data_IF_199171631019
#
_entry.id   IF_199171631019
#
_cell.length_a   1.000
_cell.length_b   1.000
_cell.length_c   1.000
_cell.angle_alpha   90.00
_cell.angle_beta   90.00
_cell.angle_gamma   90.00
#
_symmetry.space_group_name_H-M   'P 1'
#
loop_
_entity.id
_entity.type
_entity.pdbx_description
1 polymer ?
#
# COMPACT_ATOMS: atom_id res chain seq x y z
N UNK A 1 3.71 5.22 -16.91
CA UNK A 1 2.48 4.74 -17.95
C UNK A 1 1.77 5.96 -18.32
N UNK A 2 1.43 7.28 -17.41
CA UNK A 2 0.94 8.37 -17.41
C UNK A 2 1.29 9.19 -18.55
N UNK A 3 2.49 9.47 -19.03
CA UNK A 3 3.37 10.75 -19.76
C UNK A 3 3.46 10.18 -20.97
N UNK A 4 2.22 9.38 -21.84
CA UNK A 4 2.08 9.11 -23.31
C UNK A 4 0.76 9.96 -23.03
N UNK A 5 -0.18 10.23 -22.34
CA UNK A 5 -1.56 11.06 -22.62
C UNK A 5 -0.95 12.47 -23.41
N UNK A 6 -2.16 12.89 -24.48
CA UNK A 6 -1.72 13.95 -25.20
C UNK A 6 -3.19 14.36 -24.27
N UNK A 7 -2.75 16.19 -24.14
CA UNK A 7 -3.50 17.14 -23.79
C UNK A 7 -4.39 17.40 -24.70
N UNK A 8 -5.70 17.49 -24.61
CA UNK A 8 -7.34 17.77 -25.07
C UNK A 8 -7.73 18.79 -23.93
N UNK A 9 -7.92 20.19 -25.24
CA UNK A 9 -8.78 21.34 -24.68
C UNK A 9 -10.38 20.87 -24.08
N UNK A 10 -10.60 21.42 -23.34
CA UNK A 10 -11.87 21.11 -22.97
C UNK A 10 -13.20 20.89 -24.06
N UNK A 11 -12.83 21.97 -24.72
CA UNK A 11 -14.09 22.34 -26.09
C UNK A 11 -13.73 21.54 -26.66
N UNK A 12 -12.75 20.92 -27.68
CA UNK A 12 -12.87 20.31 -28.44
C UNK A 12 -12.92 18.37 -28.10
N UNK A 13 -13.46 18.11 -28.97
CA UNK A 13 -13.56 16.28 -28.62
C UNK A 13 -11.88 16.19 -28.55
N UNK A 14 -12.06 15.19 -27.75
CA UNK A 14 -10.23 14.12 -27.50
C UNK A 14 -10.61 12.75 -28.20
N UNK A 15 -9.17 13.03 -28.88
CA UNK A 15 -9.20 11.26 -29.41
C UNK A 15 -7.59 10.35 -28.99
N UNK A 16 -7.97 9.41 -29.13
CA UNK A 16 -6.68 8.54 -28.74
C UNK A 16 -6.73 8.67 -27.33
N UNK A 17 -5.47 8.09 -26.41
CA UNK A 17 -4.99 8.45 -24.91
C UNK A 17 -4.56 10.03 -24.83
N UNK A 18 -5.57 10.17 -24.02
CA UNK A 18 -5.75 11.94 -23.82
C UNK A 18 -5.64 12.24 -22.19
N UNK A 19 -5.76 13.44 -21.76
CA UNK A 19 -6.17 13.78 -20.74
C UNK A 19 -6.83 15.06 -20.83
N UNK A 20 -8.13 15.62 -20.35
CA UNK A 20 -8.74 16.61 -20.41
C UNK A 20 -8.92 17.14 -18.83
N UNK A 21 -9.01 18.41 -18.78
CA UNK A 21 -8.84 19.37 -17.51
C UNK A 21 -9.56 20.33 -17.52
N UNK A 22 -10.69 19.97 -16.69
CA UNK A 22 -12.14 21.41 -16.81
C UNK A 22 -13.05 21.28 -15.57
N UNK A 23 -14.12 21.62 -15.44
CA UNK A 23 -15.12 21.79 -14.95
C UNK A 23 -15.91 21.10 -15.20
N UNK A 24 -16.66 20.03 -13.75
CA UNK A 24 -17.88 19.19 -14.73
C UNK A 24 -18.86 19.68 -14.96
N UNK A 25 -19.81 19.55 -15.53
CA UNK A 25 -20.98 19.80 -16.09
C UNK A 25 -21.69 19.53 -15.21
N UNK A 26 -22.47 20.66 -14.22
CA UNK A 26 -23.26 19.95 -12.86
C UNK A 26 -25.09 19.92 -12.66
N UNK A 27 -24.89 20.96 -14.56
CA UNK A 27 -27.07 21.03 -15.16
C UNK A 27 -27.50 19.11 -15.28
N UNK A 28 -26.81 18.34 -15.28
CA UNK A 28 -27.25 16.93 -15.78
C UNK A 28 -27.04 16.54 -14.57
N UNK A 29 -27.49 16.31 -13.53
CA UNK A 29 -27.90 15.53 -12.05
C UNK A 29 -26.99 13.97 -12.08
N UNK A 30 -26.28 13.95 -11.39
CA UNK A 30 -25.89 13.14 -11.26
C UNK A 30 -25.85 12.78 -9.86
N UNK A 31 -27.55 12.09 -9.57
CA UNK A 31 -28.03 11.62 -8.56
C UNK A 31 -26.87 10.88 -8.01
N UNK A 32 -26.73 10.81 -6.52
CA UNK A 32 -26.06 10.15 -5.91
C UNK A 32 -27.32 9.24 -4.68
N UNK A 33 -28.16 8.07 -4.66
CA UNK A 33 -28.92 7.22 -4.20
C UNK A 33 -29.19 7.83 -2.75
N UNK A 34 -28.38 7.53 -2.06
CA UNK A 34 -27.73 7.38 -0.66
C UNK A 34 -27.20 9.28 -0.10
N UNK A 35 -26.94 10.06 -0.56
CA UNK A 35 -26.62 10.94 -0.22
C UNK A 35 -27.97 12.20 -0.93
N UNK A 36 -28.31 12.64 0.31
CA UNK A 36 -29.43 13.95 0.50
C UNK A 36 -29.66 14.85 -0.63
N UNK A 37 -27.96 15.55 -1.17
CA UNK A 37 -28.28 16.44 -1.44
C UNK A 37 -26.88 17.20 -2.54
N UNK A 38 -26.38 15.90 -3.28
CA UNK A 38 -24.79 15.78 -3.91
C UNK A 38 -25.11 15.35 -5.43
N UNK A 39 -24.55 16.61 -6.21
CA UNK A 39 -23.98 16.33 -7.22
C UNK A 39 -22.54 15.10 -7.55
N UNK A 40 -22.67 14.25 -7.76
CA UNK A 40 -21.39 13.32 -7.30
C UNK A 40 -21.05 12.74 -8.92
N UNK A 41 -19.54 12.41 -8.75
CA UNK A 41 -19.04 11.80 -9.95
C UNK A 41 -18.58 10.26 -9.64
N UNK A 42 -18.51 10.26 -8.51
CA UNK A 42 -18.29 8.75 -7.61
C UNK A 42 -18.62 8.68 -6.76
N UNK A 43 -19.88 7.64 -6.07
CA UNK A 43 -19.91 7.07 -4.92
C UNK A 43 -19.39 5.53 -4.60
N UNK A 44 -19.08 5.68 -3.19
CA UNK A 44 -18.77 3.91 -2.53
C UNK A 44 -19.46 3.96 -1.16
N UNK A 45 -20.46 2.80 -1.55
CA UNK A 45 -21.10 2.87 -0.27
C UNK A 45 -20.36 1.35 0.47
N UNK A 46 -19.87 1.21 1.68
CA UNK A 46 -20.02 -0.52 2.19
C UNK A 46 -20.53 -0.28 3.32
N UNK A 47 -21.31 -1.35 3.84
CA UNK A 47 -21.96 -1.72 5.02
C UNK A 47 -21.07 -3.08 5.32
N UNK A 48 -21.14 -2.54 6.59
CA UNK A 48 -20.51 -3.90 7.43
C UNK A 48 -21.38 -3.83 8.72
N UNK A 49 -21.25 -5.31 9.46
CA UNK A 49 -22.00 -5.81 10.72
C UNK A 49 -20.87 -5.88 11.19
N UNK A 50 -21.09 -6.00 12.68
CA UNK A 50 -20.14 -6.24 13.35
C UNK A 50 -20.65 -7.59 13.78
N UNK A 51 -19.62 -8.57 13.52
CA UNK A 51 -20.10 -10.05 13.48
C UNK A 51 -19.01 -10.53 15.17
N UNK A 52 -19.34 -11.39 15.60
CA UNK A 52 -19.10 -11.98 16.87
C UNK A 52 -18.73 -13.38 16.36
N UNK A 53 -17.27 -14.04 16.53
CA UNK A 53 -17.09 -15.57 16.46
C UNK A 53 -16.47 -16.14 17.51
N UNK A 54 -16.28 -17.15 18.11
CA UNK A 54 -15.71 -17.90 19.01
C UNK A 54 -14.68 -18.94 18.66
N UNK A 55 -13.54 -18.44 19.09
CA UNK A 55 -12.39 -18.65 18.32
C UNK A 55 -10.86 -18.65 19.41
N UNK A 56 -10.08 -19.81 19.20
CA UNK A 56 -8.82 -19.60 19.94
C UNK A 56 -8.11 -18.74 19.64
N UNK A 57 -7.96 -17.78 20.34
CA UNK A 57 -6.87 -17.02 19.84
C UNK A 57 -5.12 -17.41 20.81
N UNK A 58 -4.45 -16.35 20.51
CA UNK A 58 -2.86 -17.11 21.62
C UNK A 58 -2.25 -15.78 21.10
N UNK A 59 -1.25 -15.98 22.46
CA UNK A 59 -0.32 -14.89 22.44
C UNK A 59 -0.84 -12.96 21.89
N UNK A 60 -0.14 -12.55 21.23
CA UNK A 60 -0.29 -11.46 21.01
C UNK A 60 -1.72 -11.06 20.03
N UNK A 61 -2.49 -12.16 19.40
CA UNK A 61 -3.57 -12.09 18.95
C UNK A 61 -4.67 -12.12 20.29
N UNK A 62 -4.77 -12.60 21.14
CA UNK A 62 -5.58 -12.41 22.30
C UNK A 62 -5.41 -10.93 22.80
N UNK A 63 -4.30 -10.29 23.13
CA UNK A 63 -4.34 -8.75 23.08
C UNK A 63 -4.70 -7.70 22.59
N UNK A 64 -5.76 -8.19 21.32
CA UNK A 64 -6.31 -7.37 20.46
C UNK A 64 -7.27 -6.49 21.12
N UNK A 65 -7.75 -5.44 20.59
CA UNK A 65 -8.90 -4.70 21.45
C UNK A 65 -10.05 -5.35 20.84
N UNK A 66 -9.92 -6.12 19.83
CA UNK A 66 -11.36 -7.02 19.48
C UNK A 66 -11.87 -7.95 19.54
N UNK A 67 -10.79 -8.68 20.90
CA UNK A 67 -10.90 -9.99 21.18
C UNK A 67 -11.20 -9.75 22.94
N UNK A 68 -12.13 -10.41 23.30
CA UNK A 68 -12.41 -10.28 24.73
C UNK A 68 -12.61 -12.36 24.77
N UNK A 69 -11.44 -12.37 26.02
CA UNK A 69 -11.11 -13.69 26.61
C UNK A 69 -12.45 -14.38 27.46
N UNK A 70 -12.73 -15.39 27.17
CA UNK A 70 -13.92 -15.70 27.80
C UNK A 70 -13.27 -17.05 28.66
N UNK A 71 -12.51 -17.97 27.87
CA UNK A 71 -11.91 -18.62 29.50
C UNK A 71 -10.35 -19.37 28.76
N UNK A 72 -9.64 -19.90 29.50
CA UNK A 72 -8.46 -20.04 29.33
C UNK A 72 -8.39 -21.59 28.17
N UNK A 73 -7.57 -21.69 27.09
CA UNK A 73 -7.57 -22.81 26.34
C UNK A 73 -5.79 -23.08 26.40
N UNK A 74 -5.92 -24.88 25.76
CA UNK A 74 -4.60 -25.47 26.06
C UNK A 74 -3.80 -24.45 25.64
N UNK A 75 -2.37 -24.44 26.04
CA UNK A 75 -1.59 -23.41 25.41
C UNK A 75 -0.73 -24.10 24.48
N UNK A 76 -0.49 -23.48 23.59
CA UNK A 76 0.21 -23.88 22.19
C UNK A 76 1.22 -23.47 22.19
N UNK A 77 2.04 -24.71 21.80
CA UNK A 77 3.80 -25.04 21.87
C UNK A 77 3.95 -25.24 20.81
N UNK A 78 5.12 -24.79 20.70
CA UNK A 78 5.95 -24.43 19.82
C UNK A 78 7.53 -24.54 19.66
N UNK A 79 8.30 -25.53 19.14
CA UNK A 79 9.55 -25.98 19.68
C UNK A 79 10.32 -25.47 18.43
N UNK A 80 10.94 -24.05 19.25
CA UNK A 80 12.02 -23.32 18.02
C UNK A 80 13.51 -23.44 18.27
N UNK A 81 14.53 -23.23 17.56
CA UNK A 81 15.33 -23.42 17.16
C UNK A 81 16.26 -22.22 17.87
N UNK A 82 16.95 -22.30 18.92
CA UNK A 82 17.34 -21.07 19.45
C UNK A 82 18.97 -20.76 19.07
N UNK A 83 19.63 -20.06 18.56
CA UNK A 83 20.61 -20.35 18.71
C UNK A 83 21.72 -19.15 20.01
N UNK A 84 22.05 -19.88 20.78
CA UNK A 84 22.89 -19.24 22.23
C UNK A 84 24.70 -19.26 22.22
N UNK A 85 24.96 -18.14 21.86
CA UNK A 85 27.17 -18.70 22.01
C UNK A 85 27.08 -19.96 20.70
N UNK A 86 26.87 -19.30 19.30
CA UNK A 86 26.90 -19.82 18.30
C UNK A 86 26.63 -21.62 18.41
N UNK A 87 25.77 -21.91 19.59
CA UNK A 87 25.28 -23.42 19.45
C UNK A 87 23.69 -23.07 19.39
N UNK A 88 22.87 -24.37 18.99
CA UNK A 88 21.64 -24.47 18.68
C UNK A 88 21.17 -24.93 19.15
N UNK A 89 19.83 -24.74 20.53
CA UNK A 89 19.25 -25.35 21.05
C UNK A 89 17.84 -25.23 20.84
N UNK A 90 17.21 -26.34 21.23
CA UNK A 90 15.54 -26.43 20.80
C UNK A 90 15.20 -25.92 22.35
N UNK A 91 14.53 -24.41 22.17
CA UNK A 91 13.72 -24.43 23.22
C UNK A 91 12.00 -24.19 22.56
N UNK A 92 11.56 -24.70 24.00
CA UNK A 92 10.24 -24.89 23.95
C UNK A 92 9.55 -24.24 24.34
N UNK A 93 8.58 -22.89 23.53
CA UNK A 93 8.09 -21.61 23.79
C UNK A 93 6.41 -22.00 23.74
N UNK A 94 5.88 -22.11 24.94
CA UNK A 94 4.59 -22.23 25.61
C UNK A 94 3.75 -20.79 25.26
N UNK A 95 3.05 -20.70 23.89
CA UNK A 95 2.24 -19.57 24.15
C UNK A 95 0.68 -19.44 24.78
N UNK A 96 0.45 -18.86 25.60
CA UNK A 96 -1.06 -18.36 26.02
C UNK A 96 -1.81 -18.71 25.48
N UNK A 97 -2.81 -19.28 25.07
CA UNK A 97 -4.22 -19.13 24.56
C UNK A 97 -5.65 -19.29 25.60
N UNK A 98 -6.77 -18.80 24.62
CA UNK A 98 -7.87 -18.00 24.91
C UNK A 98 -9.21 -18.79 24.06
N UNK A 99 -9.77 -19.05 24.75
CA UNK A 99 -11.17 -19.18 24.12
C UNK A 99 -11.48 -17.85 23.87
N UNK A 100 -11.47 -17.04 22.88
CA UNK A 100 -12.24 -15.48 22.78
C UNK A 100 -13.40 -15.54 22.06
N UNK A 101 -14.03 -14.65 22.05
CA UNK A 101 -14.74 -14.12 21.45
C UNK A 101 -14.55 -13.15 20.50
N UNK A 102 -14.18 -13.28 19.31
CA UNK A 102 -13.65 -11.87 18.81
C UNK A 102 -14.90 -11.01 17.81
N UNK A 103 -14.56 -9.91 17.64
CA UNK A 103 -15.76 -8.67 17.32
C UNK A 103 -15.06 -8.48 15.93
N UNK A 104 -15.84 -8.50 14.56
CA UNK A 104 -14.66 -8.23 13.16
C UNK A 104 -15.65 -8.19 12.39
N UNK A 105 -15.57 -7.01 11.54
CA UNK A 105 -16.77 -6.08 11.02
C UNK A 105 -16.75 -7.16 9.66
N UNK A 106 -17.50 -7.09 9.29
CA UNK A 106 -17.93 -8.14 8.39
C UNK A 106 -18.96 -7.32 7.03
N UNK A 107 -18.68 -7.54 5.66
CA UNK A 107 -19.16 -6.91 4.72
C UNK A 107 -20.48 -7.52 5.07
N UNK A 108 -21.62 -6.67 4.15
CA UNK A 108 -23.50 -7.03 4.26
C UNK A 108 -23.49 -6.68 3.09
N UNK A 109 -23.17 -5.08 2.58
CA UNK A 109 -23.63 -4.51 1.52
C UNK A 109 -22.63 -4.11 0.80
N UNK A 110 -22.71 -3.96 -0.38
CA UNK A 110 -21.69 -3.01 -1.57
C UNK A 110 -21.70 -2.33 -2.41
N UNK A 111 -22.15 -1.00 -2.58
CA UNK A 111 -22.79 -0.01 -4.09
C UNK A 111 -21.69 0.80 -4.47
N UNK A 112 -21.31 0.55 -5.58
CA UNK A 112 -20.58 1.15 -6.08
C UNK A 112 -21.10 2.27 -7.60
N UNK A 113 -20.92 3.26 -7.89
CA UNK A 113 -21.78 3.98 -8.86
C UNK A 113 -20.29 5.15 -9.12
N UNK A 114 -20.44 5.15 -10.51
CA UNK A 114 -19.41 5.96 -11.17
C UNK A 114 -20.52 6.79 -12.06
N UNK A 115 -21.03 7.66 -12.24
CA UNK A 115 -22.24 8.42 -13.34
C UNK A 115 -21.17 9.04 -14.08
N UNK A 116 -22.11 8.86 -15.12
CA UNK A 116 -20.97 9.38 -16.94
C UNK A 116 -21.01 11.04 -16.59
N UNK A 117 -20.40 12.05 -16.75
CA UNK A 117 -20.15 13.45 -16.52
C UNK A 117 -19.32 13.70 -17.61
N UNK A 118 -19.75 15.15 -17.91
CA UNK A 118 -19.20 16.14 -19.12
C UNK A 118 -17.98 17.08 -18.52
N UNK A 119 -17.09 16.96 -19.33
CA UNK A 119 -15.74 17.92 -19.23
C UNK A 119 -15.84 18.53 -20.53
N UNK A 120 -16.57 19.75 -20.39
CA UNK A 120 -16.88 20.69 -22.14
C UNK A 120 -17.47 19.65 -22.55
N UNK A 121 -17.03 19.44 -24.41
CA UNK A 121 -17.39 19.02 -24.98
C UNK A 121 -17.06 17.46 -24.60
N UNK A 122 -16.35 17.04 -23.79
CA UNK A 122 -15.69 15.59 -23.76
C UNK A 122 -17.20 14.82 -22.45
N UNK A 123 -17.57 14.03 -22.92
CA UNK A 123 -18.03 12.87 -22.18
C UNK A 123 -17.03 11.96 -21.65
N UNK A 124 -17.46 11.73 -20.19
CA UNK A 124 -16.65 10.85 -19.53
C UNK A 124 -17.61 10.21 -18.73
N UNK A 125 -17.14 8.27 -19.38
CA UNK A 125 -18.03 7.72 -18.80
C UNK A 125 -17.03 6.87 -18.07
N UNK A 126 -17.30 6.91 -16.47
CA UNK A 126 -16.08 5.82 -15.98
C UNK A 126 -16.58 4.46 -15.51
N UNK A 127 -15.79 3.45 -15.37
CA UNK A 127 -15.93 1.98 -15.18
C UNK A 127 -15.12 1.74 -13.69
N UNK A 128 -15.28 0.39 -13.01
CA UNK A 128 -15.20 0.00 -12.05
C UNK A 128 -13.66 0.05 -11.65
N UNK A 129 -13.05 0.03 -13.13
CA UNK A 129 -11.81 0.37 -12.71
C UNK A 129 -11.12 1.58 -12.56
N UNK A 130 -11.78 2.55 -12.46
CA UNK A 130 -11.48 3.74 -12.60
C UNK A 130 -10.57 4.40 -11.15
N UNK A 131 -9.69 4.72 -11.31
CA UNK A 131 -8.98 5.38 -10.13
C UNK A 131 -9.23 6.75 -9.37
N UNK A 132 -9.59 6.45 -8.56
CA UNK A 132 -10.64 7.94 -8.32
C UNK A 132 -9.09 8.90 -7.19
N UNK A 133 -9.18 10.04 -7.64
CA UNK A 133 -7.83 10.69 -6.62
C UNK A 133 -8.10 11.83 -6.36
N UNK A 134 -7.28 12.70 -5.22
CA UNK A 134 -7.55 14.02 -4.59
C UNK A 134 -8.50 13.99 -3.50
N UNK A 135 -9.30 15.04 -3.44
CA UNK A 135 -10.48 15.62 -2.42
C UNK A 135 -11.83 14.45 -2.33
N UNK A 136 -11.46 13.14 -2.01
CA UNK A 136 -12.36 12.10 -1.97
C UNK A 136 -12.74 12.08 -0.29
N UNK A 137 -14.39 12.29 0.00
CA UNK A 137 -14.89 12.45 1.19
C UNK A 137 -14.97 11.43 1.46
N UNK A 138 -15.19 11.01 2.77
CA UNK A 138 -15.80 10.31 3.60
C UNK A 138 -16.50 10.45 4.69
N UNK A 139 -17.64 9.91 4.48
CA UNK A 139 -18.72 9.72 5.95
C UNK A 139 -18.75 8.46 6.27
N UNK A 140 -18.65 7.99 7.72
CA UNK A 140 -18.72 6.73 8.33
C UNK A 140 -20.16 6.89 9.21
N UNK A 141 -20.87 6.59 9.48
CA UNK A 141 -22.19 6.04 10.55
C UNK A 141 -22.34 5.29 11.00
N UNK A 142 -22.32 4.79 12.26
CA UNK A 142 -22.81 3.40 12.83
C UNK A 142 -24.17 3.78 13.79
N UNK A 143 -24.73 2.42 13.17
CA UNK A 143 -26.18 2.44 14.04
C UNK A 143 -26.28 1.01 14.36
N UNK A 144 -26.74 1.76 15.73
CA UNK A 144 -27.05 -0.01 16.31
C UNK A 144 -28.62 -1.11 16.24
N UNK A 145 -28.76 -1.64 15.24
CA UNK A 145 -30.19 -2.47 15.24
C UNK A 145 -29.91 -3.97 15.58
N UNK A 146 -31.29 -3.80 16.44
CA UNK A 146 -31.51 -5.41 17.03
C UNK A 146 -30.13 -5.88 17.66
N UNK A 147 -29.50 -5.21 18.24
CA UNK A 147 -28.27 -5.65 19.48
C UNK A 147 -27.04 -5.76 18.52
N UNK A 148 -26.80 -5.49 17.37
CA UNK A 148 -26.01 -5.96 16.19
C UNK A 148 -25.54 -3.98 15.98
N UNK A 149 -24.10 -4.16 16.12
CA UNK A 149 -23.30 -2.72 15.46
C UNK A 149 -23.49 -2.91 14.03
N UNK A 150 -24.11 -1.86 13.08
CA UNK A 150 -23.84 -1.78 11.67
C UNK A 150 -22.86 -0.36 11.29
N UNK A 151 -21.84 -0.79 10.40
CA UNK A 151 -20.91 0.69 10.02
C UNK A 151 -21.10 1.12 9.00
N UNK A 152 -21.55 1.95 8.28
CA UNK A 152 -22.06 2.51 6.98
C UNK A 152 -20.85 3.49 6.89
N UNK A 153 -20.15 3.49 5.52
CA UNK A 153 -18.95 3.85 5.43
C UNK A 153 -19.25 4.55 3.80
N UNK A 154 -19.94 5.45 3.29
CA UNK A 154 -20.05 6.09 1.75
C UNK A 154 -18.58 7.24 1.48
N UNK A 155 -17.98 6.48 0.59
CA UNK A 155 -16.88 7.05 0.09
C UNK A 155 -17.31 8.01 -1.60
N UNK A 156 -17.38 9.59 -1.37
CA UNK A 156 -17.53 10.20 -2.76
C UNK A 156 -16.54 11.41 -3.19
N UNK A 157 -16.65 11.76 -4.25
CA UNK A 157 -16.61 12.76 -4.98
C UNK A 157 -17.46 13.71 -5.37
N UNK A 158 -17.44 14.76 -4.65
CA UNK A 158 -18.80 15.97 -5.23
C UNK A 158 -18.02 16.75 -6.41
N UNK A 159 -19.18 16.91 -7.68
CA UNK A 159 -19.16 16.92 -8.74
C UNK A 159 -19.10 18.66 -8.05
N UNK A 160 -18.23 19.60 -8.06
CA UNK A 160 -18.10 20.59 -7.54
C UNK A 160 -17.56 21.65 -8.63
N UNK A 161 -17.76 23.33 -8.74
CA UNK A 161 -16.85 23.81 -9.84
C UNK A 161 -15.41 23.65 -9.93
N UNK A 162 -14.72 22.65 -8.91
CA UNK A 162 -13.63 22.68 -9.48
C UNK A 162 -13.08 22.41 -10.78
N UNK A 163 -11.61 22.15 -11.25
CA UNK A 163 -11.24 21.49 -12.39
C UNK A 163 -11.20 20.02 -11.95
N UNK A 164 -11.19 19.68 -12.75
CA UNK A 164 -10.96 18.13 -12.64
C UNK A 164 -10.25 17.09 -13.91
N UNK A 165 -9.25 16.26 -13.51
CA UNK A 165 -8.66 15.38 -14.95
C UNK A 165 -8.99 14.26 -14.63
N UNK A 166 -9.20 14.29 -16.70
CA UNK A 166 -9.69 13.26 -16.98
C UNK A 166 -8.84 12.76 -18.05
N UNK A 167 -8.76 11.06 -17.33
CA UNK A 167 -7.15 10.60 -18.29
C UNK A 167 -7.73 9.21 -18.76
N UNK A 168 -7.87 9.55 -20.37
CA UNK A 168 -8.03 7.92 -20.61
C UNK A 168 -7.83 8.41 -22.30
N UNK A 169 -8.07 6.36 -22.92
CA UNK A 169 -8.60 7.07 -24.11
C UNK A 169 -9.69 6.78 -24.42
N UNK A 170 -9.79 8.33 -25.36
CA UNK A 170 -10.45 8.77 -26.11
C UNK A 170 -10.69 8.49 -27.39
N UNK A 171 -12.33 8.17 -27.85
CA UNK A 171 -12.92 8.74 -29.22
C UNK A 171 -14.06 9.23 -29.80
N UNK A 172 -13.82 10.43 -30.29
CA UNK A 172 -14.30 11.52 -30.64
C UNK A 172 -15.02 12.08 -29.25
N UNK A 173 -14.36 12.39 -28.28
CA UNK A 173 -14.73 13.74 -27.10
C UNK A 173 -15.13 12.22 -25.85
N UNK A 174 -15.41 10.60 -26.21
CA UNK A 174 -15.79 9.89 -24.88
C UNK A 174 -14.65 8.88 -24.89
N UNK A 175 -14.49 9.37 -23.44
CA UNK A 175 -13.28 9.30 -22.54
C UNK A 175 -13.64 7.85 -21.49
N UNK A 176 -13.53 6.62 -22.11
CA UNK A 176 -14.62 5.32 -21.78
C UNK A 176 -13.21 4.42 -21.06
N UNK A 177 -12.37 3.98 -21.75
CA UNK A 177 -11.47 3.30 -20.85
C UNK A 177 -9.87 3.72 -21.07
N UNK A 178 -8.77 2.85 -20.48
CA UNK A 178 -7.55 3.21 -20.36
C UNK A 178 -6.64 2.37 -19.29
N UNK A 179 -5.45 2.17 -19.65
CA UNK A 179 -4.39 1.66 -18.65
C UNK A 179 -3.54 2.65 -17.97
N UNK A 180 -3.32 3.55 -17.25
CA UNK A 180 -4.98 3.89 -16.43
C UNK A 180 -5.89 5.04 -16.71
N UNK A 181 -6.66 4.25 -16.43
CA UNK A 181 -7.85 5.26 -16.49
C UNK A 181 -8.39 5.87 -14.82
N UNK A 182 -8.06 7.75 -14.62
CA UNK A 182 -7.92 8.26 -13.96
C UNK A 182 -8.79 9.60 -14.00
N UNK A 183 -9.66 9.54 -12.73
CA UNK A 183 -10.17 10.42 -13.12
C UNK A 183 -9.55 11.62 -11.27
N UNK A 184 -9.19 12.73 -11.61
CA UNK A 184 -8.37 13.25 -10.44
C UNK A 184 -9.24 14.79 -10.27
N UNK A 185 -9.11 15.35 -8.86
CA UNK A 185 -9.75 16.52 -8.80
C UNK A 185 -8.19 17.25 -8.28
N UNK A 186 -6.74 16.85 -8.53
CA UNK A 186 -5.39 17.17 -8.40
C UNK A 186 -5.03 17.38 -9.94
N UNK A 187 -4.34 18.92 -9.95
CA UNK A 187 -3.97 19.27 -11.16
C UNK A 187 -2.46 17.82 -11.72
N UNK A 188 -2.29 17.84 -13.21
CA UNK A 188 -1.61 16.99 -13.91
C UNK A 188 -0.65 16.28 -12.94
N UNK A 189 0.24 17.12 -12.49
CA UNK A 189 1.63 16.47 -12.37
C UNK A 189 1.22 16.39 -10.63
N UNK A 190 1.05 17.05 -10.01
CA UNK A 190 0.10 15.94 -8.90
C UNK A 190 0.03 14.90 -8.46
N UNK A 191 -1.37 14.99 -10.13
CA UNK A 191 -1.97 13.22 -10.00
C UNK A 191 -1.01 12.56 -10.32
N UNK A 192 -0.04 12.60 -11.19
CA UNK A 192 1.64 11.82 -11.52
C UNK A 192 2.23 11.36 -10.66
N UNK A 193 2.69 12.77 -9.60
CA UNK A 193 3.43 11.87 -8.29
C UNK A 193 2.60 10.94 -7.67
N UNK A 194 1.42 11.60 -7.47
CA UNK A 194 0.84 10.77 -6.56
C UNK A 194 0.50 8.96 -7.22
N UNK A 195 0.32 8.73 -8.08
CA UNK A 195 0.63 7.55 -8.81
C UNK A 195 1.94 6.92 -9.41
N UNK A 196 3.08 7.49 -9.35
CA UNK A 196 4.46 7.62 -9.00
C UNK A 196 4.66 7.12 -7.67
N UNK A 197 3.95 7.64 -6.80
CA UNK A 197 4.43 6.92 -5.36
C UNK A 197 3.63 5.42 -5.13
N UNK A 198 2.27 5.23 -5.43
CA UNK A 198 2.16 4.17 -5.44
C UNK A 198 2.33 3.00 -5.97
N UNK A 199 3.00 3.04 -7.26
CA UNK A 199 3.20 2.28 -8.14
C UNK A 199 4.76 2.18 -7.70
N UNK A 200 5.80 2.88 -7.00
CA UNK A 200 7.08 2.60 -6.10
C UNK A 200 7.00 1.98 -4.67
N UNK A 201 5.63 2.01 -4.42
CA UNK A 201 5.63 0.86 -3.08
C UNK A 201 5.69 -0.36 -3.03
N UNK A 202 4.83 -0.51 -4.34
CA UNK A 202 4.26 -1.94 -5.16
C UNK A 202 5.32 -2.86 -5.28
N UNK A 203 6.40 -1.84 -6.29
CA UNK A 203 7.62 -2.03 -6.71
C UNK A 203 8.77 -2.75 -5.83
N UNK A 204 8.75 -1.98 -4.59
CA UNK A 204 9.90 -2.15 -3.45
C UNK A 204 9.25 -3.48 -2.85
N UNK A 205 8.26 -3.99 -2.45
CA UNK A 205 7.62 -5.17 -2.19
C UNK A 205 8.25 -6.25 -3.34
N UNK A 206 7.53 -6.18 -4.29
CA UNK A 206 8.01 -7.16 -5.32
C UNK A 206 10.07 -7.15 -5.42
N UNK A 207 10.37 -6.09 -4.95
CA UNK A 207 11.79 -6.31 -5.53
C UNK A 207 12.38 -7.01 -4.09
N UNK A 208 11.40 -6.72 -3.17
CA UNK A 208 12.12 -8.24 -1.76
C UNK A 208 11.59 -9.18 -2.20
N UNK A 209 10.64 -9.63 -2.45
CA UNK A 209 10.18 -10.77 -2.46
C UNK A 209 10.96 -11.44 -3.83
N UNK A 210 11.36 -11.16 -4.91
CA UNK A 210 12.62 -11.44 -5.84
C UNK A 210 13.69 -11.56 -5.44
N UNK A 211 14.15 -10.70 -4.85
CA UNK A 211 15.30 -11.12 -3.86
C UNK A 211 15.40 -11.64 -2.78
N UNK A 212 14.08 -12.50 -1.97
CA UNK A 212 13.87 -13.54 -1.32
C UNK A 212 14.10 -14.99 -1.82
N UNK A 213 13.00 -15.15 -3.17
CA UNK A 213 13.30 -16.34 -3.95
C UNK A 213 14.25 -15.99 -4.35
N UNK A 214 15.47 -15.04 -4.44
CA UNK A 214 16.94 -15.08 -5.45
C UNK A 214 17.77 -15.71 -4.54
N UNK A 215 17.48 -15.35 -2.84
CA UNK A 215 18.01 -16.00 -1.67
C UNK A 215 18.50 -17.60 -1.58
N UNK A 216 16.91 -18.00 -1.78
CA UNK A 216 16.55 -18.88 -1.75
C UNK A 216 17.16 -20.26 -2.83
N UNK A 217 16.50 -19.49 -3.61
CA UNK A 217 17.49 -20.49 -4.95
C UNK A 217 18.58 -20.85 -5.02
N UNK A 218 19.90 -19.51 -4.20
CA UNK A 218 21.06 -19.93 -4.22
C UNK A 218 21.42 -20.95 -3.04
N UNK A 219 20.49 -20.87 -2.18
CA UNK A 219 21.19 -21.32 -1.21
C UNK A 219 20.34 -23.07 -1.71
N UNK A 220 19.99 -23.34 -2.02
CA UNK A 220 18.98 -24.75 -2.67
C UNK A 220 20.12 -25.20 -3.71
N UNK A 221 20.68 -24.59 -4.73
CA UNK A 221 21.81 -24.86 -4.99
C UNK A 221 23.36 -25.27 -4.42
N UNK A 222 23.51 -23.91 -3.47
CA UNK A 222 24.67 -23.92 -3.26
C UNK A 222 25.05 -25.12 -1.73
N UNK A 223 23.72 -25.39 -1.44
CA UNK A 223 23.82 -26.81 0.02
C UNK A 223 23.88 -28.37 -0.70
N UNK A 224 23.52 -28.43 -1.90
CA UNK A 224 24.41 -29.49 -2.59
C UNK A 224 25.15 -29.64 -2.95
N UNK A 225 26.12 -28.49 -3.21
CA UNK A 225 27.14 -28.90 -3.85
C UNK A 225 28.12 -28.86 -2.47
N UNK A 226 28.39 -28.06 -1.85
CA UNK A 226 28.87 -28.27 -0.11
C UNK A 226 28.67 -29.51 0.79
N UNK A 227 27.56 -30.38 0.32
CA UNK A 227 27.06 -31.60 0.72
C UNK A 227 27.74 -32.62 -0.43
N UNK A 228 28.13 -32.68 -1.34
CA UNK A 228 29.00 -33.44 -2.37
C UNK A 228 30.37 -32.81 -2.20
N UNK A 229 30.66 -31.96 -1.96
CA UNK A 229 32.38 -31.98 -1.57
C UNK A 229 32.65 -32.11 -0.11
N UNK A 230 31.81 -32.33 0.84
CA UNK A 230 32.33 -32.79 1.79
C UNK A 230 32.28 -34.28 1.92
N UNK A 231 31.32 -34.92 1.17
CA UNK A 231 30.96 -36.41 0.72
C UNK A 231 32.47 -37.13 0.15
N UNK A 232 32.78 -36.18 -1.09
CA UNK A 232 33.97 -36.31 -2.15
C UNK A 232 35.12 -36.39 -1.48
N UNK A 233 35.37 -35.88 -0.18
CA UNK A 233 36.78 -35.71 0.38
C UNK A 233 37.23 -36.67 1.23
N UNK A 234 36.07 -37.64 1.42
CA UNK A 234 36.03 -39.22 2.35
C UNK A 234 36.49 -40.01 1.82
N UNK A 235 35.95 -40.24 0.34
CA UNK A 235 36.91 -41.22 -0.87
C UNK A 235 38.41 -41.07 -0.86
N UNK A 236 39.36 -41.79 -0.81
CA UNK A 236 40.57 -41.32 -0.46
C UNK A 236 41.27 -41.88 -2.39
N UNK A 237 40.43 -42.67 -3.21
CA UNK A 237 41.10 -43.03 -4.67
C UNK A 237 40.75 -41.79 -5.73
N UNK A 238 39.26 -40.47 -5.10
CA UNK A 238 39.42 -39.56 -5.85
C UNK A 238 39.53 -38.14 -5.87
N UNK A 239 40.49 -38.12 -4.42
CA UNK A 239 40.93 -36.74 -3.57
C UNK A 239 42.12 -36.31 -4.57
N UNK A 240 42.59 -36.30 -5.67
CA UNK A 240 43.27 -36.00 -6.87
C UNK A 240 42.83 -35.23 -7.48
N UNK A 241 41.30 -35.54 -8.48
CA UNK A 241 40.19 -35.17 -8.57
C UNK A 241 39.36 -33.83 -8.02
N UNK A 242 39.09 -34.17 -7.03
CA UNK A 242 38.40 -33.15 -6.15
C UNK A 242 39.00 -32.17 -5.82
N UNK A 243 40.92 -32.27 -5.59
CA UNK A 243 41.19 -30.74 -5.45
C UNK A 243 41.39 -30.06 -6.68
N UNK A 244 41.10 -30.10 -8.06
CA UNK A 244 41.10 -29.56 -8.97
C UNK A 244 39.81 -28.75 -8.95
N UNK A 245 38.61 -29.53 -8.59
CA UNK A 245 37.39 -29.04 -8.33
C UNK A 245 36.97 -28.45 -7.46
N UNK A 246 37.88 -28.43 -6.12
CA UNK A 246 37.71 -27.19 -4.87
C UNK A 246 38.19 -26.00 -5.35
N UNK A 247 39.27 -25.93 -6.32
CA UNK A 247 39.84 -24.81 -6.54
C UNK A 247 38.98 -24.16 -7.45
N UNK A 248 37.74 -24.64 -8.22
CA UNK A 248 36.57 -24.13 -9.15
C UNK A 248 35.44 -24.06 -8.27
N UNK A 249 35.04 -24.55 -7.53
CA UNK A 249 33.81 -24.21 -6.12
C UNK A 249 34.27 -23.59 -5.27
N UNK A 250 35.97 -22.80 -5.29
CA UNK A 250 36.67 -21.78 -3.95
C UNK A 250 36.20 -20.66 -5.04
N UNK A 251 36.38 -20.91 -6.27
CA UNK A 251 36.42 -19.59 -7.22
C UNK A 251 35.06 -19.17 -7.75
N UNK A 252 33.93 -19.93 -7.36
CA UNK A 252 33.00 -19.96 -7.67
C UNK A 252 32.14 -19.09 -6.69
N UNK A 253 32.57 -19.70 -5.27
CA UNK A 253 32.41 -19.21 -3.39
C UNK A 253 32.74 -17.61 -3.77
N UNK A 254 33.87 -17.27 -4.12
CA UNK A 254 34.59 -16.10 -3.64
C UNK A 254 33.89 -15.20 -5.55
N UNK A 255 33.25 -15.68 -6.32
CA UNK A 255 32.88 -14.77 -7.49
C UNK A 255 30.90 -14.71 -6.76
N UNK A 256 30.71 -15.98 -6.29
CA UNK A 256 29.28 -15.50 -5.19
C UNK A 256 29.64 -14.71 -4.13
N UNK A 257 30.14 -14.37 -3.36
CA UNK A 257 31.13 -13.85 -1.77
C UNK A 257 30.82 -12.46 -2.96
N UNK A 258 31.87 -12.07 -3.63
CA UNK A 258 31.52 -10.67 -4.74
C UNK A 258 30.16 -10.08 -4.58
N UNK A 259 29.26 -10.76 -5.82
CA UNK A 259 28.51 -10.54 -5.92
C UNK A 259 27.32 -10.61 -5.04
N UNK A 260 27.04 -11.14 -3.76
CA UNK A 260 26.41 -11.14 -2.47
C UNK A 260 27.14 -9.51 -2.04
N UNK A 261 28.44 -9.35 -2.03
CA UNK A 261 28.60 -8.10 -1.19
C UNK A 261 28.11 -6.87 -2.28
N UNK A 262 28.42 -7.07 -4.10
CA UNK A 262 28.05 -5.93 -4.53
C UNK A 262 26.25 -6.23 -4.27
N UNK A 263 26.14 -6.92 -4.02
CA UNK A 263 23.99 -6.75 -4.00
C UNK A 263 23.96 -5.70 -2.83
N UNK A 264 24.87 -6.60 -1.36
CA UNK A 264 24.80 -6.07 -0.18
C UNK A 264 25.04 -4.68 -0.20
N UNK A 265 26.09 -4.04 -0.82
CA UNK A 265 26.71 -2.54 -0.90
C UNK A 265 25.05 -1.83 -1.61
N UNK A 266 24.58 -2.00 -2.68
CA UNK A 266 23.73 -1.94 -3.98
C UNK A 266 22.27 -1.55 -2.62
N UNK A 267 22.11 -2.68 -1.85
CA UNK A 267 21.37 -2.54 -1.04
C UNK A 267 21.26 -1.68 0.42
N UNK A 268 22.58 -1.39 0.89
CA UNK A 268 22.67 -0.54 1.67
C UNK A 268 22.58 0.57 1.43
N UNK A 269 23.28 0.97 0.57
CA UNK A 269 23.17 2.44 -0.23
C UNK A 269 21.53 2.78 -0.18
N UNK A 270 20.20 1.83 -0.93
CA UNK A 270 18.88 2.08 -1.06
C UNK A 270 18.79 2.20 0.41
N UNK A 271 18.77 1.82 0.94
CA UNK A 271 18.28 1.37 3.03
C UNK A 271 19.24 2.97 3.39
N UNK A 272 20.15 3.03 3.43
CA UNK A 272 20.94 4.61 3.33
C UNK A 272 19.95 6.13 2.54
N UNK A 273 19.43 5.81 1.72
CA UNK A 273 19.01 6.90 0.90
C UNK A 273 17.76 7.39 1.29
N UNK A 274 17.11 5.56 1.40
CA UNK A 274 15.94 5.90 2.23
C UNK A 274 15.46 6.50 3.60
N UNK A 275 16.55 5.68 4.16
CA UNK A 275 16.92 6.48 5.59
C UNK A 275 16.77 7.94 5.95
N UNK A 276 17.51 8.65 4.93
CA UNK A 276 18.19 9.93 4.46
C UNK A 276 16.59 10.76 4.17
N UNK A 277 15.92 9.87 3.37
CA UNK A 277 14.89 10.69 2.71
C UNK A 277 14.01 10.72 3.51
N UNK A 278 13.29 9.77 4.69
CA UNK A 278 12.30 10.22 5.95
C UNK A 278 13.20 10.84 6.82
N UNK A 279 14.44 10.78 7.47
CA UNK A 279 15.35 11.86 8.14
C UNK A 279 14.72 13.84 7.80
N UNK A 280 14.87 13.75 6.22
CA UNK A 280 15.15 14.93 5.53
C UNK A 280 13.43 15.38 5.59
N UNK A 281 12.21 14.69 5.92
CA UNK A 281 10.63 14.49 5.63
C UNK A 281 10.63 15.20 7.24
N UNK A 282 11.17 14.39 7.88
CA UNK A 282 10.98 14.62 9.32
C UNK A 282 11.55 16.18 10.06
N UNK A 283 12.53 16.31 9.64
CA UNK A 283 13.37 17.76 9.80
C UNK A 283 12.12 18.43 9.27
N UNK A 284 11.98 18.45 7.89
CA UNK A 284 11.03 19.74 7.21
C UNK A 284 8.99 19.84 7.79
N UNK A 285 8.97 18.59 8.26
CA UNK A 285 7.83 18.43 9.41
C UNK A 285 8.04 19.48 10.98
N UNK A 286 9.30 19.53 11.16
CA UNK A 286 9.50 19.66 12.73
C UNK A 286 9.92 21.56 12.36
N UNK A 287 10.74 21.82 11.14
CA UNK A 287 10.55 22.99 10.50
C UNK A 287 9.18 23.80 10.38
N UNK A 288 8.06 23.13 9.31
CA UNK A 288 6.93 23.80 9.54
C UNK A 288 6.34 23.90 11.13
N UNK A 289 6.42 23.05 11.73
CA UNK A 289 5.41 23.29 13.23
C UNK A 289 6.28 24.00 14.20
N UNK A 290 7.95 24.94 13.66
CA UNK A 290 8.45 25.80 14.48
C UNK A 290 7.92 27.03 14.00
N UNK A 291 7.81 27.22 12.91
CA UNK A 291 7.54 28.37 11.83
C UNK A 291 5.85 28.75 11.66
N UNK A 292 5.17 27.73 12.16
CA UNK A 292 3.77 27.70 12.22
C UNK A 292 3.86 28.02 13.84
N UNK A 293 4.49 27.82 14.58
CA UNK A 293 4.24 27.85 16.07
C UNK A 293 4.97 29.30 16.82
N UNK A 294 5.71 30.00 15.65
CA UNK A 294 6.33 31.35 15.61
C UNK A 294 5.43 32.34 15.17
N UNK A 295 4.69 31.83 13.89
CA UNK A 295 3.81 32.71 13.49
C UNK A 295 2.21 33.11 14.58
N UNK A 296 2.00 31.78 15.43
CA UNK A 296 1.06 32.13 15.99
C UNK A 296 1.00 32.42 17.16
N UNK A 297 2.52 32.89 17.56
CA UNK A 297 2.97 33.23 18.93
C UNK A 297 3.12 34.94 18.69
N UNK A 298 3.48 35.13 17.75
CA UNK A 298 3.62 36.80 16.97
C UNK A 298 2.18 37.30 16.70
N UNK A 299 1.13 36.42 16.58
CA UNK A 299 -0.25 36.75 15.96
C UNK A 299 -1.04 36.91 17.40
N UNK A 300 -0.57 35.94 18.53
CA UNK A 300 -1.24 36.13 19.89
C UNK A 300 -0.40 37.22 20.41
N UNK A 301 0.78 37.53 20.65
CA UNK A 301 1.35 38.35 21.04
C UNK A 301 0.81 39.95 20.34
N UNK A 302 0.56 40.14 18.95
CA UNK A 302 0.03 41.29 18.58
C UNK A 302 -1.34 41.80 19.03
N UNK A 303 -2.35 40.27 19.23
CA UNK A 303 -3.82 40.46 19.82
C UNK A 303 -3.54 41.36 21.43
N UNK A 304 -2.49 40.78 22.14
CA UNK A 304 -2.41 41.07 23.31
C UNK A 304 -2.31 42.27 24.01
N UNK A 305 -1.09 42.73 22.74
CA UNK A 305 -1.03 44.49 22.99
C UNK A 305 -1.88 46.01 22.37
N UNK A 306 -2.97 44.95 22.58
CA UNK A 306 -4.23 46.11 22.41
C UNK A 306 -4.99 46.19 23.42
N UNK A 307 -4.83 45.74 24.45
CA UNK A 307 -5.23 45.62 25.47
C UNK A 307 -4.87 46.67 27.01
N UNK A 308 -3.76 47.15 27.23
CA UNK A 308 -3.21 48.24 27.96
C UNK A 308 -3.41 49.28 27.54
#
# INVERSE_FOLDING_TARGET
>A
MFSKAKPATPDAPANGYSYVYGKPDASKQNACPLLPKTNCLYYKYDEEKQAYTQKVVCGAEAERPNVTKISPAPDRVETRIVTRNGKDYRDTVSTKCWNAKVSEWVKVEHKFSAPQFKLGANTVIPNENALFKGDIQKKTSQSTENRVDYRETVEYIEANEKNILAVGEAKEGLISSGKPFVISTLPYEATKEQLAKEQQGASMVYKIFGFLALAIGFYLILNPIAALASIGGAIPLIGGLFNALSGIVGIMIIIAAVIIAAIMTVILTIVFKVLRAITDNLLAVIAITIVVGLAAFYLLGMLGGSAA
#
